data_IF_418108558005
#
_entry.id   IF_418108558005
#
_cell.length_a   1.000
_cell.length_b   1.000
_cell.length_c   1.000
_cell.angle_alpha   90.00
_cell.angle_beta   90.00
_cell.angle_gamma   90.00
#
_symmetry.space_group_name_H-M   'P 1'
#
loop_
_entity.id
_entity.type
_entity.pdbx_description
1 polymer ?
#
# COMPACT_ATOMS: atom_id res chain seq x y z
N UNK A 1 -14.59 -4.19 -15.34
CA UNK A 1 -14.58 -3.25 -15.27
C UNK A 1 -13.06 -3.21 -14.88
N UNK A 2 -12.19 -1.55 -15.12
CA UNK A 2 -11.16 -1.33 -15.03
C UNK A 2 -11.51 -0.57 -13.42
N UNK A 3 -10.24 -0.89 -12.87
CA UNK A 3 -10.16 -0.29 -11.43
C UNK A 3 -9.87 1.41 -11.49
N UNK A 4 -10.67 2.00 -10.69
CA UNK A 4 -10.15 3.45 -10.82
C UNK A 4 -8.91 3.70 -9.86
N UNK A 5 -7.75 3.99 -9.82
CA UNK A 5 -7.19 5.01 -9.05
C UNK A 5 -7.17 6.62 -8.50
N UNK A 6 -7.83 6.98 -9.64
CA UNK A 6 -7.82 9.14 -9.14
C UNK A 6 -8.36 9.33 -8.02
N UNK A 7 -9.00 8.32 -7.46
CA UNK A 7 -9.74 8.82 -6.45
C UNK A 7 -8.91 9.27 -4.98
N UNK A 8 -8.18 7.58 -5.09
CA UNK A 8 -7.34 6.92 -4.11
C UNK A 8 -5.83 8.25 -3.99
N UNK A 9 -5.71 8.40 -5.59
CA UNK A 9 -4.40 9.83 -5.60
C UNK A 9 -5.09 10.80 -5.06
N UNK A 10 -6.11 11.56 -5.81
CA UNK A 10 -7.37 12.93 -5.26
C UNK A 10 -7.25 12.72 -3.92
N UNK A 11 -6.98 11.96 -2.80
CA UNK A 11 -7.30 12.04 -1.21
C UNK A 11 -5.94 11.84 -0.48
N UNK A 12 -4.96 11.47 -1.14
CA UNK A 12 -3.70 11.66 -0.19
C UNK A 12 -2.80 12.37 -0.68
N UNK A 13 -3.06 13.07 -2.13
CA UNK A 13 -2.39 14.43 -2.35
C UNK A 13 -1.75 15.41 -1.79
N UNK A 14 -2.68 15.43 -0.58
CA UNK A 14 -2.38 16.48 0.88
C UNK A 14 -1.13 16.17 1.64
N UNK A 15 -0.40 14.90 1.25
CA UNK A 15 0.42 14.65 1.74
C UNK A 15 1.73 14.77 1.23
N UNK A 16 2.57 16.05 1.24
CA UNK A 16 3.91 16.00 0.05
C UNK A 16 4.85 14.66 0.87
N UNK A 17 5.55 14.62 -0.30
CA UNK A 17 6.82 14.02 -0.21
C UNK A 17 8.45 15.32 0.79
N UNK A 18 8.18 14.72 1.56
CA UNK A 18 9.10 15.94 2.39
C UNK A 18 10.60 15.18 1.75
N UNK A 19 11.37 16.18 2.17
CA UNK A 19 12.68 16.23 1.77
C UNK A 19 13.19 15.04 2.44
N UNK A 20 13.32 15.07 3.07
CA UNK A 20 13.70 13.83 3.84
C UNK A 20 12.89 12.74 4.84
N UNK A 21 13.03 12.12 4.67
CA UNK A 21 12.13 10.82 5.50
C UNK A 21 12.89 10.30 6.96
N UNK A 22 12.37 10.47 7.83
CA UNK A 22 13.25 10.22 8.93
C UNK A 22 13.48 8.67 9.32
N UNK A 23 14.69 8.20 9.83
CA UNK A 23 14.88 6.72 9.52
C UNK A 23 15.45 6.40 10.78
N UNK A 24 14.85 5.32 11.63
CA UNK A 24 16.51 4.74 12.36
C UNK A 24 17.71 4.65 11.71
N UNK A 25 18.52 5.35 13.20
CA UNK A 25 20.11 5.41 12.71
C UNK A 25 20.63 4.25 12.78
N UNK A 26 20.30 2.94 12.69
CA UNK A 26 20.82 1.74 12.78
C UNK A 26 20.16 1.50 12.00
N UNK A 27 19.17 1.12 11.09
CA UNK A 27 18.63 0.81 10.66
C UNK A 27 19.19 0.35 8.96
N UNK A 28 19.18 -0.72 8.02
CA UNK A 28 19.62 -0.85 6.53
C UNK A 28 18.23 0.01 6.09
N UNK A 29 18.98 1.06 5.39
CA UNK A 29 17.96 1.78 5.03
C UNK A 29 18.67 2.51 3.47
N UNK A 30 19.79 1.93 3.33
CA UNK A 30 20.85 2.97 2.58
C UNK A 30 20.06 2.81 0.75
N UNK A 31 20.43 3.97 0.33
CA UNK A 31 19.45 4.15 -0.45
C UNK A 31 17.91 3.91 -1.13
N UNK A 32 17.40 4.05 -0.07
CA UNK A 32 16.22 3.71 0.36
C UNK A 32 15.50 5.38 0.40
N UNK A 33 15.96 6.35 0.76
CA UNK A 33 15.66 7.51 0.44
C UNK A 33 15.73 8.14 -0.63
N UNK A 34 16.65 7.99 -1.08
CA UNK A 34 17.01 8.01 -2.66
C UNK A 34 16.39 7.63 -4.00
N UNK A 35 15.63 6.15 -3.39
CA UNK A 35 15.03 5.76 -4.52
C UNK A 35 13.44 6.13 -4.54
N UNK A 36 13.34 6.96 -3.59
CA UNK A 36 11.90 7.16 -3.21
C UNK A 36 11.72 8.83 -3.90
N UNK A 37 13.03 9.28 -3.76
CA UNK A 37 13.29 10.70 -4.89
C UNK A 37 13.45 10.32 -5.87
N UNK A 38 13.31 9.43 -6.81
CA UNK A 38 14.23 9.40 -7.81
C UNK A 38 13.27 9.82 -9.46
N UNK A 39 12.20 9.71 -9.13
CA UNK A 39 10.82 10.11 -9.78
C UNK A 39 9.76 10.31 -9.28
N UNK A 40 8.76 10.79 -10.00
CA UNK A 40 7.16 11.22 -9.69
C UNK A 40 6.37 9.73 -9.04
N UNK A 41 5.68 9.88 -7.62
CA UNK A 41 5.19 8.90 -7.10
C UNK A 41 4.21 8.11 -8.04
N UNK A 42 3.79 8.41 -9.43
CA UNK A 42 3.11 7.17 -10.32
C UNK A 42 3.80 6.48 -10.99
N UNK A 43 5.37 6.58 -11.01
CA UNK A 43 6.60 6.29 -11.51
C UNK A 43 7.24 5.31 -10.79
N UNK A 44 6.89 5.04 -9.05
CA UNK A 44 7.67 4.36 -8.44
C UNK A 44 7.30 2.68 -8.67
N UNK A 45 8.48 1.84 -8.86
CA UNK A 45 8.12 0.65 -8.75
C UNK A 45 8.39 0.04 -7.58
N UNK A 46 7.99 -1.66 -7.86
CA UNK A 46 8.25 -1.83 -6.89
C UNK A 46 9.75 -2.07 -5.63
N UNK A 47 10.55 -1.56 -6.93
CA UNK A 47 12.43 -2.03 -6.13
C UNK A 47 12.41 -0.44 -5.77
N UNK A 48 11.55 0.57 -5.90
CA UNK A 48 11.78 1.85 -5.15
C UNK A 48 11.51 1.98 -4.08
N UNK A 49 9.83 0.75 -3.88
CA UNK A 49 9.12 0.91 -2.55
C UNK A 49 9.15 0.08 -1.43
N UNK A 50 10.00 -1.25 -1.96
CA UNK A 50 10.52 -2.23 -1.04
C UNK A 50 10.64 -2.07 0.34
N UNK A 51 11.77 -1.57 0.66
CA UNK A 51 12.25 -0.38 1.68
C UNK A 51 11.27 -0.09 3.07
N UNK A 52 10.83 1.08 1.82
CA UNK A 52 9.40 1.39 2.54
C UNK A 52 8.71 0.76 2.84
N UNK A 53 8.13 -0.42 1.73
CA UNK A 53 6.56 -0.80 2.28
C UNK A 53 7.12 -1.34 3.63
N UNK A 54 8.10 -2.07 3.79
CA UNK A 54 8.49 -3.63 4.66
C UNK A 54 8.85 -2.08 6.12
N UNK A 55 9.54 -0.78 6.14
CA UNK A 55 9.83 -0.73 7.43
C UNK A 55 9.34 0.80 7.62
N UNK A 56 8.12 1.17 6.76
CA UNK A 56 7.45 2.08 6.77
C UNK A 56 6.79 2.33 8.67
N UNK A 57 6.75 3.31 9.21
CA UNK A 57 6.09 3.85 10.60
C UNK A 57 6.69 3.14 11.48
N UNK A 58 7.56 2.08 11.31
CA UNK A 58 8.34 1.40 12.67
C UNK A 58 9.49 1.74 12.59
N UNK A 59 10.45 1.85 11.67
CA UNK A 59 12.40 2.16 11.61
C UNK A 59 12.11 3.18 10.38
N UNK A 60 11.11 3.36 9.48
CA UNK A 60 11.07 4.63 8.45
C UNK A 60 10.02 5.21 7.59
N UNK A 61 10.46 6.36 8.13
CA UNK A 61 9.00 7.54 7.97
C UNK A 61 7.92 7.41 8.96
N UNK A 62 6.69 8.04 8.68
CA UNK A 62 5.87 8.51 10.17
C UNK A 62 4.34 8.29 9.07
N UNK A 63 3.13 8.23 9.48
CA UNK A 63 2.07 8.05 9.12
C UNK A 63 1.43 8.63 7.89
N UNK A 64 2.24 10.34 7.76
CA UNK A 64 2.48 11.20 6.74
C UNK A 64 2.80 10.38 5.47
N UNK A 65 4.27 10.24 5.62
CA UNK A 65 4.91 9.69 4.96
C UNK A 65 4.89 8.07 3.98
N UNK A 66 3.89 7.44 4.83
CA UNK A 66 3.14 6.17 4.42
C UNK A 66 1.81 6.53 3.69
N UNK A 67 1.42 8.24 4.21
CA UNK A 67 0.05 8.35 3.40
C UNK A 67 0.43 8.74 2.08
N UNK A 68 1.82 9.65 1.82
CA UNK A 68 1.84 9.89 0.69
C UNK A 68 2.28 8.85 -0.23
N UNK A 69 2.83 8.17 0.07
CA UNK A 69 3.16 6.42 -0.88
C UNK A 69 2.09 5.50 -1.00
N UNK A 70 0.90 5.30 -0.40
CA UNK A 70 -0.30 4.83 0.42
C UNK A 70 -1.08 5.04 -1.73
N UNK A 71 -1.37 5.53 -2.10
CA UNK A 71 -2.24 4.91 -3.68
C UNK A 71 -1.19 3.97 -4.66
N UNK A 72 0.31 4.95 -4.83
CA UNK A 72 1.25 4.23 -5.39
C UNK A 72 1.56 2.26 -5.22
N UNK A 73 1.63 2.07 -3.44
CA UNK A 73 1.81 0.38 -3.14
C UNK A 73 0.26 -0.27 -3.23
N UNK A 74 -0.18 0.93 -2.77
CA UNK A 74 -2.11 0.00 -3.34
C UNK A 74 -1.92 -0.58 -4.90
N UNK A 75 -1.99 0.38 -5.51
CA UNK A 75 -2.46 0.43 -7.33
C UNK A 75 -1.08 -0.84 -7.31
N UNK A 76 -0.11 -1.03 -7.01
CA UNK A 76 0.98 -1.90 -7.48
C UNK A 76 0.52 -3.32 -7.29
N UNK A 77 0.39 -3.30 -5.99
CA UNK A 77 -0.56 -4.69 -5.34
C UNK A 77 -1.86 -5.12 -6.75
N UNK A 78 -2.56 -4.50 -7.42
CA UNK A 78 -3.53 -4.47 -8.70
C UNK A 78 -2.81 -4.91 -9.29
N UNK A 79 -1.98 -3.76 -10.20
CA UNK A 79 -1.55 -4.05 -11.29
C UNK A 79 -0.06 -4.90 -11.54
N UNK A 80 0.24 -5.17 -10.36
CA UNK A 80 1.91 -6.10 -10.41
C UNK A 80 1.95 -6.83 -9.77
N UNK A 81 0.54 -7.88 -9.09
CA UNK A 81 0.69 -8.32 -8.08
C UNK A 81 2.15 -9.62 -7.48
N UNK A 82 2.11 -10.36 -9.08
CA UNK A 82 3.04 -11.58 -8.14
C UNK A 82 4.67 -11.04 -8.57
N UNK A 83 4.74 -9.70 -8.54
CA UNK A 83 6.52 -8.93 -8.89
C UNK A 83 6.33 -8.09 -7.58
N UNK A 84 5.16 -8.65 -6.55
CA UNK A 84 5.51 -7.51 -4.93
C UNK A 84 6.94 -8.43 -4.62
N UNK A 85 7.65 -7.89 -3.09
CA UNK A 85 8.23 -7.98 -2.98
C UNK A 85 8.04 -8.38 -1.43
N UNK A 86 6.50 -8.31 -0.67
CA UNK A 86 5.97 -8.60 0.28
C UNK A 86 4.97 -9.10 -0.12
N UNK A 87 4.18 -9.74 1.01
CA UNK A 87 2.63 -10.44 1.21
C UNK A 87 1.46 -8.85 1.35
N UNK A 88 0.77 -9.14 0.59
CA UNK A 88 -0.57 -7.99 1.09
C UNK A 88 -1.13 -8.23 1.99
N UNK A 89 -0.98 -9.07 3.14
CA UNK A 89 -0.91 -8.89 4.83
C UNK A 89 -0.23 -7.86 5.21
N UNK A 90 0.73 -7.72 4.87
CA UNK A 90 1.91 -7.12 5.11
C UNK A 90 1.68 -5.55 5.30
N UNK A 91 1.20 -5.63 4.29
CA UNK A 91 0.36 -4.00 3.87
C UNK A 91 -0.37 -3.68 4.62
N UNK A 92 -1.76 -4.70 4.67
CA UNK A 92 -2.61 -4.71 5.37
C UNK A 92 -2.45 -4.08 6.83
N UNK A 93 -1.40 -5.08 7.57
CA UNK A 93 -0.97 -4.56 8.75
C UNK A 93 -0.36 -3.31 9.09
N UNK A 94 0.17 -2.71 7.75
CA UNK A 94 0.60 -1.11 8.11
C UNK A 94 -0.51 -0.17 8.37
N UNK A 95 -1.54 -0.41 7.43
CA UNK A 95 -2.53 0.42 7.62
C UNK A 95 -3.44 0.37 8.61
N UNK A 96 -3.16 -0.84 9.57
CA UNK A 96 -3.89 -1.02 10.93
C UNK A 96 -3.16 -0.42 12.02
N UNK A 97 -1.75 -0.64 11.97
CA UNK A 97 -0.30 0.34 12.29
C UNK A 97 -0.91 1.84 12.34
N UNK A 98 -0.77 2.36 11.20
CA UNK A 98 -1.47 3.88 10.75
C UNK A 98 -2.92 4.03 11.66
N UNK A 99 -3.59 3.48 12.12
CA UNK A 99 -4.98 3.40 12.56
C UNK A 99 -5.83 3.89 11.39
N UNK A 100 -6.47 3.63 10.95
CA UNK A 100 -6.75 3.96 9.20
C UNK A 100 -8.20 3.98 10.11
N UNK A 101 -9.08 2.92 11.60
CA UNK A 101 -10.24 3.30 11.45
C UNK A 101 -10.18 5.18 12.61
N UNK A 102 -8.99 5.84 12.79
CA UNK A 102 -9.14 7.23 12.73
C UNK A 102 -9.21 8.05 12.16
N UNK A 103 -8.54 8.01 11.25
CA UNK A 103 -8.10 8.51 9.42
C UNK A 103 -9.56 9.32 9.32
N UNK A 104 -9.86 10.99 8.42
CA UNK A 104 -11.25 11.73 8.00
C UNK A 104 -11.78 10.35 7.16
N UNK A 105 -12.87 10.03 7.20
CA UNK A 105 -13.53 9.38 6.25
C UNK A 105 -13.37 9.63 5.07
N UNK A 106 -13.54 10.30 4.35
CA UNK A 106 -12.64 10.20 3.08
C UNK A 106 -11.38 9.84 2.99
N UNK A 107 -10.53 9.94 3.54
CA UNK A 107 -9.62 9.11 3.43
C UNK A 107 -9.65 7.34 3.75
N UNK A 108 -9.90 7.35 4.47
CA UNK A 108 -10.61 5.66 4.73
C UNK A 108 -11.28 4.83 3.58
N UNK A 109 -12.72 5.83 3.39
CA UNK A 109 -13.27 5.41 2.20
C UNK A 109 -12.78 5.27 0.94
N UNK A 110 -11.84 6.13 0.87
CA UNK A 110 -11.01 6.04 -0.83
C UNK A 110 -10.08 4.77 -0.97
N UNK A 111 -9.56 3.83 0.45
CA UNK A 111 -9.06 3.15 0.66
C UNK A 111 -9.99 1.98 0.64
N UNK A 112 -10.70 1.88 1.12
CA UNK A 112 -11.84 0.84 1.39
C UNK A 112 -12.52 0.70 0.20
N UNK A 113 -13.00 1.53 -0.41
CA UNK A 113 -13.90 1.00 -2.10
C UNK A 113 -13.05 1.08 -2.97
N UNK A 114 -11.62 1.39 -2.67
CA UNK A 114 -10.47 0.64 -3.56
C UNK A 114 -10.23 -0.92 -3.58
N UNK A 115 -10.35 -1.38 -2.54
CA UNK A 115 -10.23 -2.97 -1.62
C UNK A 115 -11.11 -3.53 -2.17
N UNK A 116 -12.58 -2.81 -1.74
CA UNK A 116 -14.16 -3.70 -2.16
C UNK A 116 -14.01 -3.94 -3.68
N UNK A 117 -13.55 -2.86 -4.93
CA UNK A 117 -13.67 -2.72 -6.05
C UNK A 117 -12.85 -4.28 -6.34
N UNK A 118 -11.24 -4.12 -6.27
CA UNK A 118 -10.74 -4.83 -6.55
C UNK A 118 -10.96 -6.26 -6.52
N UNK A 119 -11.47 -6.79 -5.08
CA UNK A 119 -12.27 -8.04 -4.47
C UNK A 119 -13.35 -8.82 -5.57
N UNK A 120 -14.19 -7.53 -5.64
CA UNK A 120 -15.62 -7.72 -5.95
C UNK A 120 -15.17 -7.91 -7.59
N UNK A 121 -13.72 -7.24 -7.86
CA UNK A 121 -13.61 -7.68 -9.65
C UNK A 121 -12.75 -9.18 -10.05
N UNK A 122 -12.24 -9.61 -8.75
CA UNK A 122 -11.34 -10.59 -9.14
C UNK A 122 -12.33 -11.55 -8.43
N UNK A 123 -13.46 -11.77 -8.25
CA UNK A 123 -14.19 -12.31 -7.82
C UNK A 123 -15.54 -12.60 -9.31
N UNK A 124 -15.69 -11.30 -9.99
CA UNK A 124 -16.34 -11.48 -11.22
C UNK A 124 -15.88 -11.91 -12.13
N UNK A 125 -14.60 -12.07 -12.42
CA UNK A 125 -13.86 -12.28 -13.73
C UNK A 125 -13.47 -13.78 -12.97
N UNK A 126 -13.10 -14.49 -12.01
CA UNK A 126 -13.30 -15.51 -12.37
C UNK A 126 -12.48 -16.12 -12.74
N UNK A 127 -10.97 -16.00 -13.28
CA UNK A 127 -10.24 -16.96 -13.93
C UNK A 127 -9.21 -17.19 -12.94
N UNK A 128 -8.24 -18.41 -13.51
CA UNK A 128 -7.55 -18.95 -12.37
C UNK A 128 -6.11 -18.00 -11.67
N UNK A 129 -5.70 -17.32 -12.34
CA UNK A 129 -5.15 -16.29 -11.61
C UNK A 129 -5.99 -15.30 -10.90
N UNK A 130 -7.41 -14.61 -11.45
CA UNK A 130 -7.95 -13.79 -10.35
C UNK A 130 -8.21 -15.09 -9.08
N UNK A 131 -8.55 -16.11 -9.08
CA UNK A 131 -9.01 -17.07 -7.66
C UNK A 131 -7.61 -17.33 -6.85
N UNK A 132 -6.97 -17.38 -7.78
CA UNK A 132 -5.55 -17.65 -6.87
C UNK A 132 -4.92 -16.58 -5.65
N UNK A 133 -5.36 -15.11 -6.84
CA UNK A 133 -4.67 -14.09 -6.05
C UNK A 133 -5.77 -13.83 -4.93
N UNK A 134 -7.20 -14.18 -4.85
CA UNK A 134 -8.36 -14.47 -4.10
C UNK A 134 -7.75 -14.72 -2.49
N UNK A 135 -7.17 -16.39 -3.04
CA UNK A 135 -6.98 -17.31 -2.10
C UNK A 135 -5.72 -16.93 -1.34
N UNK A 136 -4.81 -16.34 -2.12
CA UNK A 136 -3.31 -15.59 -1.34
C UNK A 136 -3.97 -14.24 -0.42
N UNK A 137 -4.48 -13.10 -0.90
CA UNK A 137 -5.29 -12.32 -0.14
C UNK A 137 -5.98 -13.16 1.44
N UNK A 138 -6.86 -13.92 0.53
CA UNK A 138 -7.65 -14.36 2.42
C UNK A 138 -6.40 -15.04 3.38
N UNK A 139 -5.54 -15.71 2.87
CA UNK A 139 -4.71 -16.51 3.69
C UNK A 139 -3.66 -15.57 3.98
N UNK A 140 -2.81 -14.42 3.41
CA UNK A 140 -2.50 -13.66 3.69
C UNK A 140 -2.90 -12.58 5.39
N UNK A 141 -4.29 -11.84 4.98
CA UNK A 141 -4.92 -11.74 6.24
C UNK A 141 -4.95 -12.54 7.19
N UNK A 142 -5.25 -13.99 7.14
CA UNK A 142 -5.29 -14.84 8.15
C UNK A 142 -3.73 -15.23 9.36
N UNK A 143 -3.05 -14.98 8.05
CA UNK A 143 -1.60 -15.36 8.92
C UNK A 143 -1.25 -13.72 9.64
N UNK A 144 -1.43 -12.59 8.73
CA UNK A 144 -0.89 -11.25 9.64
C UNK A 144 -2.25 -10.47 10.87
N UNK A 145 -2.91 -11.74 11.40
CA UNK A 145 -3.98 -11.93 11.60
C UNK A 145 -4.74 -10.20 11.42
N UNK A 146 -4.83 -9.72 10.65
CA UNK A 146 -5.37 -8.22 9.86
C UNK A 146 -6.57 -8.47 10.61
N UNK A 147 -6.73 -7.04 11.55
CA UNK A 147 -8.65 -6.85 11.60
C UNK A 147 -8.96 -6.32 10.67
N UNK A 148 -8.52 -5.66 9.65
CA UNK A 148 -8.90 -4.63 8.69
C UNK A 148 -10.50 -4.91 8.45
N UNK A 149 -10.97 -4.07 9.28
CA UNK A 149 -12.37 -4.13 8.74
C UNK A 149 -13.32 -3.97 7.45
N UNK A 150 -13.59 -4.53 5.97
CA UNK A 150 -14.35 -4.42 5.76
C UNK A 150 -15.60 -4.76 5.79
#
# INVERSE_FOLDING_TARGET
>A
MSIDFQNIYHEFKKYPLKEKIEGCPHCELENAETSLHSKALGLLSWDDLQIFVFKSMTTFGDVEDFKHFLPRIFELYISDYWNAPYDFGLFLSKLEYAKIETWVPQEKNAVINLYENWVNQLKSAGTETDLEILEDIETDIECFKVQFVV
#
